data_IF_445980178933
#
_entry.id   IF_445980178933
#
_cell.length_a   1.000
_cell.length_b   1.000
_cell.length_c   1.000
_cell.angle_alpha   90.00
_cell.angle_beta   90.00
_cell.angle_gamma   90.00
#
_symmetry.space_group_name_H-M   'P 1'
#
loop_
_entity.id
_entity.type
_entity.pdbx_description
1 polymer ?
#
# COMPACT_ATOMS: atom_id res chain seq x y z
N UNK A 1 40.56 32.18 3.67
CA UNK A 1 39.34 31.88 3.29
C UNK A 1 38.18 31.02 2.51
N UNK A 2 39.18 30.79 1.17
CA UNK A 2 39.01 30.04 0.52
C UNK A 2 38.29 28.20 1.23
N UNK A 3 39.40 27.59 1.91
CA UNK A 3 38.91 26.78 2.81
C UNK A 3 37.82 26.44 3.59
N UNK A 4 37.54 27.59 4.52
CA UNK A 4 36.62 27.78 5.02
C UNK A 4 35.11 28.20 4.72
N UNK A 5 35.19 28.67 2.95
CA UNK A 5 33.73 28.40 2.15
C UNK A 5 33.35 27.27 1.97
N UNK A 6 34.73 26.37 1.54
CA UNK A 6 34.16 24.74 1.16
C UNK A 6 33.94 24.24 2.14
N UNK A 7 34.71 24.27 3.70
CA UNK A 7 33.43 23.31 4.60
C UNK A 7 32.11 23.99 5.10
N UNK A 8 32.01 25.40 4.92
CA UNK A 8 30.42 26.05 4.74
C UNK A 8 29.73 25.39 4.12
N UNK A 9 30.08 25.03 2.98
CA UNK A 9 29.25 24.64 1.18
C UNK A 9 29.15 23.10 1.74
N UNK A 10 29.93 22.32 2.15
CA UNK A 10 30.08 20.53 2.37
C UNK A 10 29.23 20.82 3.57
N UNK A 11 28.99 21.44 4.48
CA UNK A 11 28.03 21.30 6.10
C UNK A 11 26.82 21.56 5.65
N UNK A 12 26.35 22.79 4.49
CA UNK A 12 25.13 22.99 4.17
C UNK A 12 24.83 22.13 3.25
N UNK A 13 25.27 21.44 2.66
CA UNK A 13 25.22 20.12 1.30
C UNK A 13 24.59 19.01 2.12
N UNK A 14 25.20 18.92 3.18
CA UNK A 14 24.91 17.68 4.43
C UNK A 14 23.70 18.00 5.31
N UNK A 15 23.10 18.88 5.27
CA UNK A 15 21.52 19.53 5.98
C UNK A 15 20.62 19.32 5.06
N UNK A 16 20.69 19.49 3.67
CA UNK A 16 19.65 18.70 2.59
C UNK A 16 19.56 17.21 2.91
N UNK A 17 19.36 16.20 4.13
CA UNK A 17 18.74 15.21 4.26
C UNK A 17 17.33 15.73 3.93
N UNK A 18 16.98 15.09 2.64
CA UNK A 18 15.21 14.86 2.79
C UNK A 18 15.05 14.31 3.17
N UNK A 19 13.42 13.82 4.30
CA UNK A 19 12.88 13.32 4.88
C UNK A 19 13.45 11.65 4.40
N UNK A 20 13.58 10.75 4.90
CA UNK A 20 13.38 9.35 5.00
C UNK A 20 12.30 8.62 4.58
N UNK A 21 11.28 9.22 4.08
CA UNK A 21 10.16 9.59 3.89
C UNK A 21 10.32 8.53 2.25
N UNK A 22 10.83 8.51 1.41
CA UNK A 22 10.85 7.94 -0.19
C UNK A 22 10.60 6.45 0.03
N UNK A 23 11.03 5.94 1.27
CA UNK A 23 11.17 4.10 1.27
C UNK A 23 9.54 3.97 1.20
N UNK A 24 8.69 4.44 1.99
CA UNK A 24 7.14 4.18 1.82
C UNK A 24 6.29 4.32 0.85
N UNK A 25 6.70 5.77 0.34
CA UNK A 25 6.10 6.22 -1.10
C UNK A 25 6.08 5.59 -1.96
N UNK A 26 7.48 4.97 -2.54
CA UNK A 26 7.60 3.64 -3.61
C UNK A 26 7.14 2.66 -4.11
N UNK A 27 6.80 2.32 -2.49
CA UNK A 27 5.87 0.96 -2.78
C UNK A 27 4.32 1.39 -3.50
N UNK A 28 3.54 2.37 -2.79
CA UNK A 28 2.41 3.28 -3.17
C UNK A 28 2.39 3.93 -4.50
N UNK A 29 3.51 4.17 -4.70
CA UNK A 29 4.05 4.65 -6.38
C UNK A 29 4.07 3.70 -7.42
N UNK A 30 4.47 2.51 -6.75
CA UNK A 30 5.17 1.46 -7.71
C UNK A 30 3.81 0.92 -8.22
N UNK A 31 2.96 0.76 -6.95
CA UNK A 31 1.30 0.07 -7.38
C UNK A 31 0.96 0.91 -8.31
N UNK A 32 0.46 2.50 -8.08
CA UNK A 32 -0.15 2.94 -8.83
C UNK A 32 0.11 3.24 -10.14
N UNK A 33 1.72 3.64 -10.49
CA UNK A 33 2.42 3.21 -11.46
C UNK A 33 1.76 2.44 -12.92
N UNK A 34 2.01 1.35 -11.89
CA UNK A 34 1.14 -0.48 -12.87
C UNK A 34 0.48 -0.41 -12.78
N UNK A 35 -0.93 0.26 -11.86
CA UNK A 35 -2.35 0.25 -12.53
C UNK A 35 -2.44 1.46 -13.20
N UNK A 36 -2.28 2.62 -13.46
CA UNK A 36 -2.06 3.71 -14.49
C UNK A 36 -1.21 2.90 -15.96
N UNK A 37 -0.26 1.98 -15.99
CA UNK A 37 0.08 1.72 -17.43
C UNK A 37 -1.10 0.72 -18.11
N UNK A 38 -1.70 0.33 -16.97
CA UNK A 38 -2.76 -0.97 -17.25
C UNK A 38 -4.55 -1.21 -17.26
N UNK A 39 -4.76 -0.05 -16.80
CA UNK A 39 -5.64 0.97 -17.00
C UNK A 39 -6.46 1.06 -18.69
N UNK A 40 -7.76 0.94 -19.06
CA UNK A 40 -7.82 1.40 -20.29
C UNK A 40 -8.02 2.68 -20.29
N UNK A 41 -7.45 3.11 -21.72
CA UNK A 41 -7.35 4.74 -22.37
C UNK A 41 -8.46 5.43 -21.84
N UNK A 42 -9.95 5.05 -21.73
CA UNK A 42 -10.37 6.10 -21.42
C UNK A 42 -10.88 6.38 -19.62
N UNK A 43 -10.34 5.24 -19.12
CA UNK A 43 -9.94 4.89 -17.51
C UNK A 43 -9.10 6.16 -17.00
N UNK A 44 -7.71 6.13 -18.04
CA UNK A 44 -6.50 7.53 -17.76
C UNK A 44 -6.91 8.47 -17.91
N UNK A 45 -8.10 8.36 -18.82
CA UNK A 45 -8.32 10.14 -19.32
C UNK A 45 -9.72 10.65 -17.69
N UNK A 46 -10.20 9.46 -17.11
CA UNK A 46 -10.97 9.92 -15.99
C UNK A 46 -10.17 10.29 -15.10
N UNK A 47 -9.38 9.54 -14.55
CA UNK A 47 -8.02 9.54 -13.53
C UNK A 47 -7.69 11.18 -13.76
N UNK A 48 -7.10 11.35 -14.65
CA UNK A 48 -6.47 12.66 -14.97
C UNK A 48 -7.31 13.54 -14.88
N UNK A 49 -8.66 13.74 -15.07
CA UNK A 49 -9.80 14.56 -15.28
C UNK A 49 -10.46 14.49 -13.50
N UNK A 50 -9.77 13.85 -13.05
CA UNK A 50 -10.37 14.01 -11.42
C UNK A 50 -9.43 14.60 -10.81
N UNK A 51 -8.03 13.90 -11.06
CA UNK A 51 -6.43 14.96 -10.37
C UNK A 51 -6.73 16.05 -11.10
N UNK A 52 -6.99 16.58 -11.77
CA UNK A 52 -6.87 17.74 -11.65
C UNK A 52 -7.60 18.83 -11.24
N UNK A 53 -8.54 18.31 -10.69
CA UNK A 53 -9.53 18.65 -9.85
C UNK A 53 -9.22 18.39 -7.97
N UNK A 54 -7.98 18.02 -7.70
CA UNK A 54 -7.26 17.88 -6.50
C UNK A 54 -7.66 19.25 -5.76
N UNK A 55 -7.51 20.47 -6.19
CA UNK A 55 -7.62 21.54 -5.28
C UNK A 55 -9.37 20.97 -4.50
N UNK A 56 -10.04 20.67 -5.01
CA UNK A 56 -11.19 20.28 -4.53
C UNK A 56 -10.80 19.33 -2.61
N UNK A 57 -10.12 19.18 -3.03
CA UNK A 57 -9.49 18.27 -1.48
C UNK A 57 -9.03 19.28 -0.21
N UNK A 58 -8.74 20.74 -1.26
CA UNK A 58 -8.70 21.49 0.10
C UNK A 58 -7.11 20.87 1.03
N UNK A 59 -5.77 20.13 0.23
CA UNK A 59 -5.11 19.92 1.24
C UNK A 59 -3.77 20.51 0.45
N UNK A 60 -3.28 21.96 0.47
CA UNK A 60 -2.25 22.19 -0.74
C UNK A 60 -0.76 21.60 -0.10
N UNK A 61 -0.77 21.55 1.27
CA UNK A 61 0.88 20.26 1.63
C UNK A 61 0.39 18.87 0.97
N UNK A 62 -0.30 18.57 0.51
CA UNK A 62 -0.41 16.87 0.70
C UNK A 62 -1.28 16.78 -0.96
N UNK A 63 -0.14 17.45 -2.11
CA UNK A 63 -0.61 17.44 -3.46
C UNK A 63 -1.10 16.02 -4.11
N UNK A 64 -2.26 15.72 -4.66
CA UNK A 64 -2.66 14.22 -5.28
C UNK A 64 -2.73 15.21 -6.96
N UNK A 65 -1.42 15.55 -7.78
CA UNK A 65 -1.58 15.80 -9.41
C UNK A 65 -1.90 14.73 -10.26
N UNK A 66 -1.00 14.03 -9.58
CA UNK A 66 -0.32 12.61 -10.91
C UNK A 66 -1.19 11.58 -9.59
N UNK A 67 -1.11 10.23 -10.04
CA UNK A 67 -1.66 8.93 -9.98
C UNK A 67 -0.73 8.48 -8.70
N UNK A 68 0.50 8.43 -8.50
CA UNK A 68 1.80 8.37 -7.94
C UNK A 68 1.46 9.37 -6.25
N UNK A 69 1.50 11.03 -7.20
CA UNK A 69 0.83 11.63 -5.19
C UNK A 69 -0.31 11.41 -5.32
N UNK A 70 -1.55 10.56 -5.88
CA UNK A 70 -2.70 10.21 -5.30
C UNK A 70 -2.52 9.04 -4.46
N UNK A 71 -1.61 8.05 -4.65
CA UNK A 71 -0.89 7.16 -3.55
C UNK A 71 -0.74 7.30 -2.59
N UNK A 72 -0.26 8.43 -2.35
CA UNK A 72 0.34 8.75 -0.92
C UNK A 72 0.05 9.97 0.16
N UNK A 73 -1.30 10.32 -0.82
CA UNK A 73 -2.34 11.46 -0.23
C UNK A 73 -2.76 10.70 1.00
N UNK A 74 -3.43 9.75 1.18
CA UNK A 74 -3.97 9.51 2.34
C UNK A 74 -3.02 9.19 4.09
N UNK A 75 -1.74 9.11 3.44
CA UNK A 75 -0.55 9.50 4.61
C UNK A 75 -0.40 10.46 4.87
N UNK A 76 -0.04 11.48 3.96
CA UNK A 76 0.59 12.98 4.17
C UNK A 76 -0.59 13.56 4.71
N UNK A 77 -1.90 13.11 4.70
CA UNK A 77 -3.39 13.69 5.47
C UNK A 77 -3.55 13.69 6.92
N UNK A 78 -2.78 12.42 7.34
CA UNK A 78 -2.57 12.26 8.62
C UNK A 78 -2.55 13.25 9.71
N UNK A 79 -0.91 14.10 9.36
CA UNK A 79 -0.62 14.92 10.41
C UNK A 79 -1.34 16.16 9.96
N UNK A 80 -2.35 16.06 9.61
CA UNK A 80 -3.19 17.95 9.48
C UNK A 80 -4.48 17.74 10.10
N UNK A 81 -4.70 16.32 11.33
CA UNK A 81 -5.30 16.46 12.38
C UNK A 81 -7.14 16.29 12.55
N UNK A 82 -7.62 16.80 12.72
CA UNK A 82 -8.91 16.52 13.38
C UNK A 82 -9.95 16.11 11.79
N UNK A 83 -9.45 16.63 10.56
CA UNK A 83 -10.29 16.87 9.37
C UNK A 83 -10.11 15.44 8.81
N UNK A 84 -8.89 14.58 9.58
CA UNK A 84 -9.06 13.14 8.16
C UNK A 84 -8.95 12.43 9.95
N UNK A 85 -8.76 12.63 10.82
CA UNK A 85 -8.53 11.43 11.41
C UNK A 85 -9.33 10.57 11.68
N UNK A 86 -10.70 10.66 11.23
CA UNK A 86 -12.11 9.24 10.87
C UNK A 86 -11.13 8.57 10.13
N UNK A 87 -10.13 8.63 9.15
CA UNK A 87 -9.40 7.75 8.14
C UNK A 87 -8.09 6.66 8.75
N UNK A 88 -7.83 7.06 10.06
CA UNK A 88 -6.77 6.60 10.40
C UNK A 88 -6.84 4.62 10.44
N UNK A 89 -8.15 4.45 10.41
CA UNK A 89 -8.29 2.87 10.73
C UNK A 89 -8.44 2.59 9.80
N UNK A 90 -8.67 3.24 8.55
CA UNK A 90 -8.81 2.86 7.10
C UNK A 90 -8.07 2.12 6.48
N UNK A 91 -6.29 2.63 6.87
CA UNK A 91 -5.10 1.81 6.66
C UNK A 91 -5.21 0.29 6.57
N UNK A 92 -5.81 -0.05 7.56
CA UNK A 92 -5.62 -1.42 7.72
C UNK A 92 -6.67 -2.22 8.19
N UNK A 93 -6.27 -3.51 8.50
CA UNK A 93 -7.42 -4.49 9.26
C UNK A 93 -6.23 -5.61 10.01
N UNK A 94 -6.14 -5.52 11.26
CA UNK A 94 -5.16 -6.18 11.71
C UNK A 94 -5.80 -7.88 12.20
N UNK A 95 -5.89 -8.98 11.25
CA UNK A 95 -6.19 -10.14 11.05
C UNK A 95 -5.47 -11.01 11.96
N UNK A 96 -5.96 -11.77 12.94
CA UNK A 96 -4.76 -12.78 13.50
C UNK A 96 -3.93 -13.63 12.27
N UNK A 97 -2.90 -13.76 12.70
CA UNK A 97 -1.62 -14.90 12.09
C UNK A 97 -2.31 -16.35 12.08
N UNK A 98 -2.38 -16.53 13.53
CA UNK A 98 -2.11 -17.73 14.43
C UNK A 98 -4.24 -18.27 14.53
N UNK A 99 -4.78 -17.68 14.06
CA UNK A 99 -6.02 -18.29 13.79
C UNK A 99 -6.48 -18.54 11.97
N UNK A 100 -7.53 -19.28 12.06
CA UNK A 100 -8.17 -19.09 10.94
C UNK A 100 -8.42 -17.91 10.67
N UNK A 101 -8.72 -17.26 9.12
CA UNK A 101 -9.04 -15.86 8.59
C UNK A 101 -10.49 -15.91 8.81
N UNK A 102 -10.20 -14.89 9.25
CA UNK A 102 -12.12 -13.94 9.24
C UNK A 102 -11.90 -12.55 9.56
N UNK A 103 -12.18 -11.73 8.55
CA UNK A 103 -12.78 -10.36 8.41
C UNK A 103 -13.66 -9.57 8.97
N UNK A 104 -14.40 -10.30 9.18
CA UNK A 104 -16.09 -9.86 9.92
C UNK A 104 -15.32 -9.38 11.57
N UNK A 105 -14.64 -9.43 11.81
CA UNK A 105 -14.37 -9.14 13.15
C UNK A 105 -13.41 -8.15 13.29
N UNK A 106 -12.16 -7.78 12.13
CA UNK A 106 -11.40 -7.11 12.13
C UNK A 106 -11.50 -5.84 11.18
N UNK A 107 -12.71 -5.51 11.16
CA UNK A 107 -13.64 -4.25 10.20
C UNK A 107 -14.66 -3.84 10.96
N UNK A 108 -14.63 -3.30 11.98
CA UNK A 108 -15.90 -2.87 12.53
C UNK A 108 -16.47 -1.68 11.90
N UNK A 109 -17.84 -1.40 11.95
CA UNK A 109 -18.44 -0.59 11.37
C UNK A 109 -18.11 -0.15 9.69
N UNK A 110 -16.90 -0.84 8.99
CA UNK A 110 -16.50 -0.57 7.82
C UNK A 110 -15.47 0.46 8.10
N UNK A 111 -14.71 0.35 9.18
CA UNK A 111 -13.38 1.03 9.35
C UNK A 111 -12.53 0.73 9.22
N UNK A 112 -12.10 -0.21 7.91
CA UNK A 112 -10.90 -1.05 7.67
C UNK A 112 -10.68 -0.63 5.89
N UNK A 113 -9.68 -1.18 5.76
CA UNK A 113 -8.80 -1.13 4.05
C UNK A 113 -9.95 -1.96 3.18
N UNK A 114 -10.21 -3.25 3.45
CA UNK A 114 -11.08 -3.82 2.67
C UNK A 114 -12.41 -3.19 2.15
N UNK A 115 -13.36 -2.70 3.31
CA UNK A 115 -14.54 -1.70 3.36
C UNK A 115 -13.97 -0.75 2.51
N UNK A 116 -13.28 0.32 3.07
CA UNK A 116 -13.02 0.95 2.36
C UNK A 116 -12.80 1.20 0.66
N UNK A 117 -12.50 -0.02 0.03
CA UNK A 117 -11.97 0.21 -0.93
C UNK A 117 -13.26 0.04 -2.00
N UNK A 118 -14.08 -1.41 -1.23
CA UNK A 118 -15.51 -1.53 -2.00
C UNK A 118 -16.19 0.14 -1.77
N UNK A 119 -16.08 0.70 -0.52
CA UNK A 119 -16.73 2.28 -0.93
C UNK A 119 -16.49 3.34 -1.73
N UNK A 120 -15.05 3.20 -1.80
CA UNK A 120 -14.06 4.14 -3.03
C UNK A 120 -15.26 4.15 -4.60
N UNK A 121 -15.02 2.52 -4.96
CA UNK A 121 -15.66 1.74 -6.47
C UNK A 121 -16.73 2.45 -6.18
N UNK A 122 -17.63 2.22 -4.99
CA UNK A 122 -18.98 2.57 -5.27
C UNK A 122 -19.14 4.12 -5.97
N UNK A 123 -18.95 4.91 -4.78
CA UNK A 123 -18.87 6.58 -5.18
C UNK A 123 -18.31 7.07 -6.29
N UNK A 124 -17.40 6.28 -7.15
CA UNK A 124 -16.45 6.40 -7.84
C UNK A 124 -17.77 6.17 -9.23
N UNK A 125 -18.59 5.23 -9.20
CA UNK A 125 -19.69 4.47 -10.32
C UNK A 125 -20.42 5.69 -9.96
N UNK A 126 -20.72 5.79 -8.66
CA UNK A 126 -22.15 6.87 -8.36
C UNK A 126 -22.14 8.10 -9.12
N UNK A 127 -23.34 8.59 -10.14
CA UNK A 127 -23.23 9.79 -11.04
C UNK A 127 -23.77 10.94 -10.15
N UNK A 128 -24.28 10.67 -8.77
CA UNK A 128 -24.52 12.10 -8.28
C UNK A 128 -23.58 12.32 -7.31
N UNK A 129 -22.77 11.13 -6.82
CA UNK A 129 -21.79 11.82 -6.16
C UNK A 129 -21.36 13.19 -6.63
N UNK A 130 -21.25 14.10 -4.94
CA UNK A 130 -20.56 15.25 -5.75
C UNK A 130 -19.17 15.25 -6.26
N UNK A 131 -18.48 15.84 -7.10
CA UNK A 131 -16.76 16.02 -8.05
C UNK A 131 -15.89 15.98 -6.75
N UNK A 132 -16.23 16.71 -5.72
CA UNK A 132 -15.22 16.66 -4.64
C UNK A 132 -14.84 15.29 -3.97
N UNK A 133 -16.20 14.42 -3.59
CA UNK A 133 -16.21 13.42 -3.13
C UNK A 133 -15.63 12.22 -4.30
N UNK A 134 -15.83 12.12 -4.50
CA UNK A 134 -15.10 11.34 -6.45
C UNK A 134 -13.54 11.43 -6.16
N UNK A 135 -13.62 12.41 -6.06
CA UNK A 135 -11.80 13.10 -6.38
C UNK A 135 -11.25 12.53 -4.76
N UNK A 136 -11.78 12.24 -3.66
CA UNK A 136 -11.59 11.74 -2.59
C UNK A 136 -11.69 10.51 -2.40
N UNK A 137 -12.66 9.90 -3.47
CA UNK A 137 -12.86 8.56 -3.52
C UNK A 137 -11.24 7.95 -4.44
N UNK A 138 -11.09 8.61 -5.25
CA UNK A 138 -10.10 8.36 -5.82
C UNK A 138 -8.51 8.16 -5.36
N UNK A 139 -8.62 9.00 -4.76
CA UNK A 139 -7.40 9.19 -3.79
C UNK A 139 -7.31 8.11 -2.90
N UNK A 140 -7.81 7.67 -2.08
CA UNK A 140 -7.94 7.09 -1.05
C UNK A 140 -8.02 5.44 -1.79
N UNK A 141 -8.81 5.09 -2.70
CA UNK A 141 -8.96 3.70 -3.41
C UNK A 141 -7.32 3.67 -3.60
N UNK A 142 -6.28 4.59 -4.60
CA UNK A 142 -5.98 4.20 -5.26
C UNK A 142 -4.40 4.29 -4.13
N UNK A 143 -4.64 4.97 -3.07
CA UNK A 143 -3.46 4.21 -1.34
C UNK A 143 -4.14 3.14 -1.03
N UNK A 144 -5.32 3.05 -0.56
CA UNK A 144 -5.70 1.51 0.01
C UNK A 144 -5.46 0.35 -0.68
N UNK A 145 -5.53 0.15 -2.11
CA UNK A 145 -5.06 -0.53 -2.94
C UNK A 145 -3.40 -1.16 -2.85
N UNK A 146 -2.71 -0.07 -2.46
CA UNK A 146 -1.06 -0.58 -1.74
C UNK A 146 -1.39 -1.12 -0.25
N UNK A 147 -2.15 -0.29 0.31
CA UNK A 147 -2.20 -1.06 1.84
C UNK A 147 -2.95 -2.03 1.85
N UNK A 148 -3.45 -2.47 1.24
CA UNK A 148 -4.40 -3.90 1.30
C UNK A 148 -3.43 -4.79 0.61
N UNK A 149 -2.42 -4.41 -0.09
CA UNK A 149 -1.25 -5.50 -0.58
C UNK A 149 -0.54 -5.60 0.14
N UNK A 150 -0.02 -4.55 0.98
CA UNK A 150 1.19 -5.08 2.13
C UNK A 150 0.91 -5.81 2.92
N UNK A 151 1.68 -6.87 3.20
CA UNK A 151 1.04 -8.08 4.06
C UNK A 151 0.92 -7.66 5.30
N UNK A 152 1.38 -6.99 6.50
CA UNK A 152 1.54 -6.60 7.46
C UNK A 152 0.26 -5.60 7.71
N UNK A 153 -0.57 -4.99 6.55
CA UNK A 153 -2.07 -4.02 7.01
C UNK A 153 -3.23 -5.24 6.92
N UNK A 154 -2.77 -6.82 6.52
CA UNK A 154 -4.02 -7.54 7.04
C UNK A 154 -3.35 -8.52 7.90
N UNK A 155 -2.15 -8.95 8.56
CA UNK A 155 -1.93 -9.87 9.53
C UNK A 155 -1.36 -9.53 10.63
N UNK A 156 -1.80 -9.70 11.88
CA UNK A 156 -1.45 -8.96 13.05
C UNK A 156 -1.02 -10.17 13.83
N UNK A 157 -0.22 -10.22 14.80
CA UNK A 157 -0.47 -10.90 15.92
C UNK A 157 0.27 -10.42 17.42
N UNK A 158 -0.84 -9.22 17.66
CA UNK A 158 -1.19 -8.40 18.79
C UNK A 158 0.25 -7.85 18.96
N UNK A 159 0.66 -7.32 17.84
CA UNK A 159 1.73 -6.50 18.00
C UNK A 159 1.84 -5.24 16.87
N UNK A 160 0.54 -4.82 16.60
CA UNK A 160 -0.20 -3.54 15.78
C UNK A 160 0.57 -3.81 14.01
N UNK A 161 0.19 -5.15 13.18
CA UNK A 161 0.59 -5.49 12.25
C UNK A 161 2.10 -5.18 12.29
N UNK A 162 2.95 -5.94 12.95
CA UNK A 162 4.41 -5.96 13.36
C UNK A 162 5.24 -4.58 13.52
N UNK A 163 4.46 -3.66 14.04
CA UNK A 163 5.30 -2.24 14.76
C UNK A 163 5.66 -2.92 15.80
N UNK A 164 5.29 -3.51 16.53
CA UNK A 164 5.79 -3.91 18.00
C UNK A 164 6.92 -5.04 17.77
N UNK A 165 6.82 -5.67 16.34
CA UNK A 165 7.56 -6.83 16.17
C UNK A 165 9.45 -6.34 15.67
N UNK A 166 9.74 -5.71 16.92
CA UNK A 166 11.30 -5.49 16.62
C UNK A 166 12.14 -6.56 15.63
N UNK A 167 13.11 -5.79 14.79
CA UNK A 167 13.37 -6.90 13.69
C UNK A 167 15.00 -6.57 12.91
N UNK A 168 15.65 -7.22 12.65
CA UNK A 168 17.03 -6.66 11.79
C UNK A 168 16.61 -6.52 10.11
N UNK A 169 17.27 -6.59 9.21
CA UNK A 169 17.08 -6.28 7.90
C UNK A 169 19.07 -6.82 7.81
N UNK A 170 18.90 -7.85 7.48
CA UNK A 170 20.66 -8.35 7.40
C UNK A 170 21.40 -7.97 8.74
N UNK A 171 22.20 -6.92 8.38
CA UNK A 171 23.24 -6.39 9.39
C UNK A 171 22.46 -5.30 10.07
N UNK A 172 21.57 -4.78 8.97
CA UNK A 172 20.98 -3.51 9.73
C UNK A 172 20.26 -3.44 10.64
N UNK A 173 20.08 -3.07 11.82
CA UNK A 173 19.58 -3.33 12.86
C UNK A 173 19.47 -2.01 13.97
N UNK A 174 18.98 -1.21 13.61
CA UNK A 174 18.87 -0.25 14.60
C UNK A 174 17.36 -0.22 15.65
N UNK A 175 17.49 0.17 16.69
CA UNK A 175 16.62 -0.19 17.91
C UNK A 175 15.05 -0.11 17.44
N UNK A 176 14.94 1.06 16.65
CA UNK A 176 13.62 1.53 16.45
C UNK A 176 13.21 0.64 15.44
N UNK A 177 14.13 -0.33 14.72
CA UNK A 177 13.61 -1.42 13.31
C UNK A 177 12.47 -2.34 13.38
N UNK A 178 11.21 -2.14 12.99
CA UNK A 178 10.58 -3.51 13.43
C UNK A 178 10.09 -4.04 11.38
N UNK A 179 9.34 -4.88 12.00
CA UNK A 179 9.04 -6.01 10.81
C UNK A 179 8.30 -5.09 10.27
N UNK A 180 6.91 -3.73 10.40
CA UNK A 180 6.04 -3.40 9.45
C UNK A 180 7.04 -2.56 8.81
N UNK A 181 7.55 -1.44 9.33
CA UNK A 181 8.86 -0.74 8.40
C UNK A 181 9.89 -1.04 8.06
N UNK A 182 10.07 -2.55 7.76
CA UNK A 182 11.11 -3.27 6.78
C UNK A 182 10.05 -3.79 5.79
N UNK A 183 8.99 -4.36 5.54
CA UNK A 183 7.99 -4.62 4.73
C UNK A 183 7.41 -3.33 4.00
N UNK A 184 6.69 -2.61 4.54
CA UNK A 184 6.95 -1.30 4.17
C UNK A 184 7.94 -0.43 3.29
N UNK A 185 9.25 -0.71 3.86
CA UNK A 185 9.98 0.26 3.34
C UNK A 185 11.36 -0.54 2.32
N UNK A 186 12.24 -0.95 3.38
CA UNK A 186 13.37 -2.14 2.92
C UNK A 186 12.80 -3.21 1.96
N UNK A 187 12.34 -4.14 2.39
CA UNK A 187 11.97 -5.43 1.10
C UNK A 187 11.35 -5.15 0.36
N UNK A 188 10.10 -3.39 0.26
CA UNK A 188 9.12 -3.10 -0.90
C UNK A 188 10.65 -2.41 -2.06
N UNK A 189 11.08 -1.54 -1.38
CA UNK A 189 12.39 -1.24 -2.26
C UNK A 189 13.43 -2.10 -3.06
N UNK A 190 13.49 -3.15 -2.36
CA UNK A 190 14.37 -4.27 -2.67
C UNK A 190 13.88 -4.90 -3.68
N UNK A 191 12.60 -4.93 -3.38
CA UNK A 191 11.52 -6.04 -4.79
C UNK A 191 11.83 -5.38 -5.78
N UNK A 192 11.15 -4.10 -5.69
CA UNK A 192 11.02 -3.25 -6.79
C UNK A 192 12.05 -2.92 -7.67
N UNK A 193 13.49 -2.36 -7.18
CA UNK A 193 14.41 -2.54 -7.68
C UNK A 193 15.21 -3.66 -8.22
N UNK A 194 14.59 -5.05 -7.72
CA UNK A 194 15.08 -6.04 -7.89
C UNK A 194 14.77 -6.55 -9.72
N UNK A 195 15.16 -6.80 -10.61
CA UNK A 195 14.93 -6.85 -12.43
C UNK A 195 14.42 -8.25 -12.51
N UNK A 196 13.31 -8.35 -13.23
CA UNK A 196 12.88 -7.29 -14.48
C UNK A 196 11.93 -6.38 -13.52
N UNK A 197 11.99 -4.82 -14.20
CA UNK A 197 11.01 -3.84 -14.09
C UNK A 197 9.62 -4.02 -13.92
N UNK A 198 9.00 -4.38 -12.81
CA UNK A 198 7.48 -4.48 -12.75
C UNK A 198 6.19 -2.96 -13.24
N UNK A 199 6.61 -1.86 -13.73
CA UNK A 199 6.02 -0.73 -14.53
C UNK A 199 5.97 -1.17 -15.54
N UNK A 200 5.34 -2.04 -15.67
CA UNK A 200 5.29 -2.86 -17.31
C UNK A 200 4.03 -2.51 -17.78
N UNK A 201 3.41 -2.40 -19.20
CA UNK A 201 2.24 -3.18 -19.81
C UNK A 201 2.24 -4.64 -19.84
N UNK A 202 1.44 -4.95 -18.86
CA UNK A 202 1.23 -6.59 -18.36
C UNK A 202 0.19 -7.09 -19.64
N UNK A 203 0.64 -8.24 -19.89
CA UNK A 203 -0.37 -9.39 -20.85
C UNK A 203 -1.79 -9.29 -20.41
N UNK A 204 -2.62 -9.43 -21.28
CA UNK A 204 -4.00 -10.02 -21.17
C UNK A 204 -4.42 -11.38 -19.70
N UNK A 205 -3.47 -12.18 -20.22
CA UNK A 205 -3.20 -13.25 -19.14
C UNK A 205 -2.71 -12.89 -17.80
N UNK A 206 -2.15 -12.25 -17.50
CA UNK A 206 -1.08 -11.66 -16.35
C UNK A 206 -2.33 -10.69 -15.60
N UNK A 207 -3.32 -10.09 -16.16
CA UNK A 207 -3.54 -9.11 -15.73
C UNK A 207 -5.27 -10.14 -15.20
N UNK A 208 -5.87 -10.80 -16.24
CA UNK A 208 -6.82 -11.89 -15.58
C UNK A 208 -6.30 -12.68 -14.42
N UNK A 209 -5.45 -13.22 -14.29
CA UNK A 209 -4.61 -14.35 -13.32
C UNK A 209 -4.44 -12.90 -11.89
N UNK A 210 -3.88 -12.46 -12.35
CA UNK A 210 -2.88 -11.20 -11.22
C UNK A 210 -4.19 -10.67 -10.83
N UNK A 211 -5.23 -10.49 -11.27
CA UNK A 211 -6.51 -9.59 -10.86
C UNK A 211 -7.73 -10.02 -10.68
N UNK A 212 -7.65 -11.44 -10.26
CA UNK A 212 -8.84 -11.99 -10.10
C UNK A 212 -9.33 -12.17 -8.75
N UNK A 213 -10.47 -12.43 -8.21
CA UNK A 213 -10.66 -12.41 -6.74
C UNK A 213 -11.74 -11.23 -6.50
N UNK A 214 -12.48 -11.58 -5.23
CA UNK A 214 -12.43 -10.04 -4.16
C UNK A 214 -11.75 -9.98 -3.47
N UNK A 215 -12.08 -8.68 -2.45
CA UNK A 215 -11.48 -7.52 -1.74
C UNK A 215 -11.38 -8.61 -0.63
N UNK A 216 -12.18 -9.84 -0.55
CA UNK A 216 -12.24 -10.75 0.54
C UNK A 216 -10.96 -10.97 0.24
N UNK A 217 -11.05 -12.26 -0.85
CA UNK A 217 -9.68 -12.84 -1.08
C UNK A 217 -8.48 -12.36 -1.49
N UNK A 218 -8.51 -11.26 -1.66
CA UNK A 218 -6.83 -10.19 -1.67
C UNK A 218 -7.05 -10.07 -0.07
N UNK A 219 -7.34 -9.67 0.68
CA UNK A 219 -7.33 -10.06 2.24
C UNK A 219 -6.53 -11.15 2.46
N UNK A 220 -7.24 -12.26 2.24
CA UNK A 220 -6.76 -13.64 2.85
C UNK A 220 -5.30 -13.92 2.35
N UNK A 221 -5.10 -13.83 0.85
CA UNK A 221 -3.91 -14.13 0.54
C UNK A 221 -2.89 -12.93 1.03
N UNK A 222 -3.28 -11.65 1.10
CA UNK A 222 -2.14 -11.02 2.18
C UNK A 222 -1.65 -11.49 3.10
N UNK A 223 -2.92 -11.77 4.21
CA UNK A 223 -2.99 -12.58 5.44
C UNK A 223 -2.10 -13.52 5.35
N UNK A 224 -2.33 -14.51 4.22
CA UNK A 224 -0.97 -15.23 4.21
C UNK A 224 0.13 -15.29 3.76
N UNK A 225 0.60 -13.86 3.06
CA UNK A 225 1.63 -13.19 2.77
C UNK A 225 2.34 -12.99 4.58
N UNK A 226 1.46 -12.17 4.96
CA UNK A 226 1.92 -11.80 6.79
C UNK A 226 2.37 -13.05 7.13
N UNK A 227 1.85 -14.30 7.08
CA UNK A 227 2.52 -15.34 8.03
C UNK A 227 3.88 -16.33 7.30
N UNK A 228 3.73 -16.12 6.43
CA UNK A 228 5.13 -16.00 5.52
C UNK A 228 6.38 -14.98 5.85
N UNK A 229 5.91 -13.68 5.91
CA UNK A 229 6.49 -12.44 6.29
C UNK A 229 6.98 -13.11 7.98
N UNK A 230 6.09 -12.75 8.66
CA UNK A 230 6.69 -13.77 10.18
C UNK A 230 7.60 -14.77 10.04
N UNK A 231 6.90 -15.76 9.70
CA UNK A 231 8.09 -17.38 9.66
C UNK A 231 9.30 -16.54 9.60
N UNK A 232 9.95 -16.07 7.94
CA UNK A 232 10.79 -15.81 7.66
C UNK A 232 11.84 -14.78 8.70
N UNK A 233 10.93 -13.90 9.30
CA UNK A 233 11.40 -13.13 10.24
C UNK A 233 11.69 -13.73 11.61
N UNK A 234 11.04 -14.95 12.06
CA UNK A 234 11.18 -15.37 13.59
C UNK A 234 11.86 -16.80 13.12
N UNK A 235 12.41 -17.13 11.93
CA UNK A 235 12.96 -18.61 11.72
C UNK A 235 12.43 -19.46 12.11
N UNK A 236 10.67 -20.04 12.11
CA UNK A 236 10.02 -21.18 12.35
C UNK A 236 8.49 -20.31 12.37
N UNK A 237 7.58 -21.18 13.11
CA UNK A 237 5.96 -20.64 13.45
C UNK A 237 5.96 -19.96 14.49
N UNK A 238 5.32 -18.47 14.02
CA UNK A 238 5.64 -17.55 14.97
C UNK A 238 4.50 -17.89 15.73
N UNK A 239 3.87 -18.63 15.88
CA UNK A 239 2.69 -18.97 16.67
C UNK A 239 3.18 -19.72 17.66
N UNK A 240 3.64 -20.38 17.48
CA UNK A 240 5.12 -20.56 18.89
C UNK A 240 4.93 -19.73 20.08
N UNK A 241 5.21 -20.52 21.49
CA UNK A 241 5.10 -19.69 22.98
C UNK A 241 6.91 -19.27 22.80
N UNK A 242 7.96 -20.01 22.04
CA UNK A 242 9.16 -19.85 22.27
C UNK A 242 9.83 -18.73 20.94
N UNK A 243 9.10 -18.00 20.28
CA UNK A 243 9.14 -16.89 19.18
C UNK A 243 10.48 -16.13 19.41
N UNK A 244 11.12 -15.92 18.94
CA UNK A 244 12.66 -14.64 19.42
C UNK A 244 12.10 -13.36 19.58
N UNK A 245 12.70 -12.56 20.85
CA UNK A 245 12.22 -11.42 21.15
C UNK A 245 12.57 -10.39 20.08
N UNK A 246 13.10 -10.69 19.18
CA UNK A 246 13.92 -9.60 18.27
C UNK A 246 14.04 -10.69 16.84
N UNK A 247 13.25 -10.23 15.95
CA UNK A 247 13.27 -11.46 14.36
C UNK A 247 14.49 -10.94 13.92
N UNK A 248 14.64 -11.33 12.78
CA UNK A 248 15.77 -10.98 12.03
C UNK A 248 15.27 -11.75 10.62
N UNK A 249 15.18 -10.89 9.45
CA UNK A 249 15.21 -11.21 8.33
C UNK A 249 16.61 -11.37 7.53
N UNK A 250 17.19 -12.42 7.48
CA UNK A 250 18.65 -12.59 7.24
C UNK A 250 18.88 -12.38 5.46
N UNK A 251 20.19 -12.89 4.91
CA UNK A 251 20.13 -12.23 3.68
C UNK A 251 19.05 -13.34 2.59
N UNK A 252 19.19 -14.91 3.17
CA UNK A 252 18.14 -15.49 2.44
C UNK A 252 16.93 -15.58 2.98
N UNK A 253 16.37 -15.06 4.03
CA UNK A 253 14.83 -14.96 4.46
C UNK A 253 14.84 -13.64 2.97
N UNK A 254 15.33 -12.71 3.36
CA UNK A 254 15.04 -11.39 2.52
C UNK A 254 15.06 -12.07 0.64
N UNK A 255 15.72 -13.18 -0.18
CA UNK A 255 15.71 -13.85 -1.37
C UNK A 255 14.56 -14.76 -1.33
N UNK A 256 13.77 -15.06 -0.17
CA UNK A 256 12.75 -15.69 -0.13
C UNK A 256 11.62 -14.84 -0.36
N UNK A 257 11.96 -13.53 0.40
CA UNK A 257 10.72 -12.98 0.59
C UNK A 257 10.55 -11.99 -0.66
N UNK A 258 11.76 -11.58 -1.45
CA UNK A 258 11.90 -10.81 -2.97
C UNK A 258 10.88 -11.09 -3.70
N UNK A 259 10.76 -12.32 -3.97
CA UNK A 259 9.51 -12.73 -4.76
C UNK A 259 7.97 -12.43 -4.44
N UNK A 260 7.81 -12.55 -3.35
CA UNK A 260 6.34 -12.45 -2.33
C UNK A 260 6.40 -11.25 -2.25
N UNK A 261 7.06 -10.37 -1.99
CA UNK A 261 7.01 -8.70 -2.22
C UNK A 261 6.62 -8.35 -3.09
N UNK A 262 7.45 -9.16 -4.86
CA UNK A 262 7.30 -8.27 -6.00
C UNK A 262 5.76 -8.83 -5.94
N UNK A 263 4.97 -9.92 -6.14
CA UNK A 263 4.04 -10.32 -6.13
C UNK A 263 2.96 -9.56 -5.88
N UNK A 264 2.68 -9.29 -4.45
CA UNK A 264 2.18 -8.49 -3.72
C UNK A 264 1.68 -6.52 -4.45
N UNK A 265 2.77 -6.21 -4.94
CA UNK A 265 3.11 -4.83 -5.10
C UNK A 265 2.70 -5.19 -7.07
N UNK A 266 3.21 -6.31 -7.44
CA UNK A 266 2.20 -6.47 -9.03
C UNK A 266 0.63 -6.79 -8.85
N UNK A 267 0.06 -7.33 -8.14
CA UNK A 267 -1.04 -7.47 -7.83
C UNK A 267 -2.08 -6.28 -7.53
N UNK A 268 -1.56 -5.75 -6.42
CA UNK A 268 -1.77 -4.59 -5.83
C UNK A 268 -2.44 -3.39 -7.09
N UNK A 269 -1.26 -3.12 -8.16
CA UNK A 269 -1.55 -2.78 -8.87
C UNK A 269 -2.58 -3.03 -10.46
N UNK A 270 -2.44 -4.56 -10.36
CA UNK A 270 -3.25 -4.64 -11.43
C UNK A 270 -4.65 -4.84 -11.04
N UNK A 271 -4.76 -5.18 -9.69
CA UNK A 271 -6.13 -5.24 -9.04
C UNK A 271 -6.56 -3.74 -8.80
N UNK A 272 -5.91 -2.94 -8.90
CA UNK A 272 -6.65 -1.31 -8.92
C UNK A 272 -6.63 -0.65 -10.02
N UNK A 273 -5.83 -1.61 -11.16
CA UNK A 273 -6.22 -1.03 -12.50
C UNK A 273 -7.67 -2.17 -12.95
N UNK A 274 -8.07 -3.10 -12.07
CA UNK A 274 -9.49 -3.54 -12.57
C UNK A 274 -10.39 -2.54 -12.02
N UNK A 275 -10.37 -2.22 -10.46
CA UNK A 275 -10.94 -1.51 -9.82
C UNK A 275 -11.68 -0.38 -10.66
N UNK A 276 -10.39 0.29 -11.15
CA UNK A 276 -10.30 1.48 -11.78
C UNK A 276 -11.08 1.32 -13.35
N UNK A 277 -10.77 0.68 -13.82
CA UNK A 277 -11.63 0.30 -15.02
C UNK A 277 -13.29 -0.10 -15.17
N UNK A 278 -13.40 -0.76 -13.67
CA UNK A 278 -14.77 -1.00 -13.08
C UNK A 278 -15.79 -0.05 -12.54
N UNK A 279 -14.75 0.95 -11.92
CA UNK A 279 -15.66 2.38 -11.31
C UNK A 279 -15.56 3.24 -12.83
N UNK A 280 -14.63 3.29 -13.50
CA UNK A 280 -15.08 4.23 -15.04
C UNK A 280 -15.67 3.59 -16.25
N UNK A 281 -16.22 2.34 -16.09
CA UNK A 281 -16.55 1.44 -17.12
C UNK A 281 -18.26 1.84 -17.17
N UNK A 282 -18.75 1.57 -18.02
CA UNK A 282 -20.28 1.23 -18.19
C UNK A 282 -20.45 0.19 -16.85
N UNK A 283 -21.30 0.02 -16.12
CA UNK A 283 -22.00 -0.39 -15.35
C UNK A 283 -22.23 -1.93 -15.39
N UNK A 284 -22.11 -3.00 -14.87
CA UNK A 284 -22.20 -4.40 -14.79
C UNK A 284 -23.68 -4.22 -15.22
N UNK A 285 -23.98 -5.19 -16.44
CA UNK A 285 -25.14 -6.08 -16.45
C UNK A 285 -25.87 -6.38 -15.23
N UNK A 286 -26.87 -5.59 -14.65
CA UNK A 286 -28.02 -6.06 -13.93
C UNK A 286 -27.76 -7.81 -13.46
N UNK A 287 -27.44 -7.99 -12.42
CA UNK A 287 -27.81 -9.33 -11.57
C UNK A 287 -29.10 -9.79 -12.04
N UNK A 288 -29.56 -11.35 -12.36
CA UNK A 288 -30.97 -11.12 -12.23
C UNK A 288 -31.08 -11.52 -11.25
N UNK A 289 -32.59 -10.86 -10.59
CA UNK A 289 -33.55 -10.82 -9.72
C UNK A 289 -33.53 -12.34 -9.28
N UNK A 290 -33.16 -12.57 -8.41
CA UNK A 290 -33.29 -13.89 -7.18
C UNK A 290 -34.39 -13.37 -6.73
#
# INVERSE_FOLDING_TARGET
MIRFIAAALALAVSMIATPASAYWEYGHETIASIAYRNVKPQTRAAIDRLLARQALLETPTCPAKTIEQASVWADCVKPLGQRFSYAYNWHYQNVNICKPFTLKGNCPDGNCVSAQVERDVKLLQDKDVPVREKVMALVFLVHFMGDLHQPLHAGDKADLGGNRARSDYGIYGPERLNLHSIMDGLLAERAISTPAPLIVAHSPAERVAMGAGTVEDWSRENWEAARTAYTEAFGGDPCRADVPARGKLDDAAVERLVPLMRTQITRGGLRLARLLDEAFGPPPPEAPKR
#
